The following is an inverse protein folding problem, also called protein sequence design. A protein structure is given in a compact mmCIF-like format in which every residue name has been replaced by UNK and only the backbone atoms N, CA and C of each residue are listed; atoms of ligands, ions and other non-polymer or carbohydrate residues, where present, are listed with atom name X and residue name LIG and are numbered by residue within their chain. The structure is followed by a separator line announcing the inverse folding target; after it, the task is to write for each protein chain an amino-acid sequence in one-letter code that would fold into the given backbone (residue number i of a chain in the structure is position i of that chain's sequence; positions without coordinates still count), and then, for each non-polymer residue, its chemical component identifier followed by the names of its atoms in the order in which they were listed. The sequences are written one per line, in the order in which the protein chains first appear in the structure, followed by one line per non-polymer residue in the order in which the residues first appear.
data_IF_291978785316
#
_entry.id   IF_291978785316
#
_cell.length_a   1.000
_cell.length_b   1.000
_cell.length_c   1.000
_cell.angle_alpha   90.00
_cell.angle_beta   90.00
_cell.angle_gamma   90.00
#
_symmetry.space_group_name_H-M   'P 1'
#
loop_
_entity.id
_entity.type
_entity.pdbx_description
1 polymer ?
#
# COMPACT_ATOMS: atom_id res chain seq x y z
N UNK A 1 16.02 40.10 -9.16
CA UNK A 1 16.46 38.11 -9.58
C UNK A 1 15.54 37.81 -8.28
N UNK A 2 14.25 38.33 -7.96
CA UNK A 2 13.53 37.26 -6.82
C UNK A 2 12.07 36.59 -7.12
N UNK A 3 12.10 36.03 -7.97
CA UNK A 3 10.51 35.42 -8.60
C UNK A 3 10.99 34.10 -9.13
N UNK A 4 12.33 33.50 -8.85
CA UNK A 4 12.43 32.32 -9.54
C UNK A 4 12.14 31.13 -8.50
N UNK A 5 12.54 31.30 -7.39
CA UNK A 5 12.64 30.08 -6.28
C UNK A 5 10.98 29.51 -5.86
N UNK A 6 9.69 30.50 -5.92
CA UNK A 6 8.32 29.81 -5.75
C UNK A 6 7.86 28.30 -6.77
N UNK A 7 7.91 28.48 -7.46
CA UNK A 7 7.82 27.89 -8.83
C UNK A 7 7.98 26.50 -9.04
N UNK A 8 9.83 26.39 -8.52
CA UNK A 8 10.30 25.12 -8.06
C UNK A 8 9.59 24.40 -7.13
N UNK A 9 9.52 24.97 -5.49
CA UNK A 9 8.73 25.04 -4.03
C UNK A 9 7.19 24.12 -4.77
N UNK A 10 6.57 24.64 -5.24
CA UNK A 10 5.07 23.90 -5.26
C UNK A 10 5.14 22.91 -6.20
N UNK A 11 6.11 22.89 -7.55
CA UNK A 11 6.15 21.41 -7.97
C UNK A 11 6.96 20.26 -7.05
N UNK A 12 7.34 20.57 -6.01
CA UNK A 12 8.21 19.41 -5.19
C UNK A 12 7.11 19.09 -4.08
N UNK A 13 6.38 20.02 -4.02
CA UNK A 13 5.12 19.49 -3.05
C UNK A 13 4.11 18.84 -3.41
N UNK A 14 4.00 19.00 -5.14
CA UNK A 14 2.49 18.34 -5.58
C UNK A 14 3.23 16.59 -5.65
N UNK A 15 4.18 16.53 -5.53
CA UNK A 15 4.71 15.05 -5.92
C UNK A 15 5.26 14.36 -4.84
N UNK A 16 4.71 15.05 -3.18
CA UNK A 16 4.76 14.56 -2.03
C UNK A 16 3.29 13.63 -1.42
N UNK A 17 2.11 13.62 -2.39
CA UNK A 17 0.77 13.57 -1.98
C UNK A 17 0.57 12.44 -3.12
N UNK A 18 1.55 11.11 -2.91
CA UNK A 18 0.65 9.59 -3.32
C UNK A 18 0.07 9.46 -1.92
N UNK A 19 -1.02 10.04 -1.93
CA UNK A 19 -1.32 9.19 -0.23
C UNK A 19 -2.74 8.17 -1.34
N UNK A 20 -2.04 6.76 -1.21
CA UNK A 20 -2.40 6.19 -1.34
C UNK A 20 -3.87 5.59 -0.61
N UNK A 21 -5.04 5.40 -0.84
CA UNK A 21 -6.51 5.22 -0.01
C UNK A 21 -6.53 3.81 0.79
N UNK A 22 -5.14 3.99 1.99
CA UNK A 22 -5.27 2.90 2.95
C UNK A 22 -6.28 2.57 3.82
N UNK A 23 -6.44 1.06 3.78
CA UNK A 23 -7.68 0.69 4.96
C UNK A 23 -7.10 -0.05 5.66
N UNK A 24 -6.58 -0.24 6.85
CA UNK A 24 -6.25 -0.93 7.88
C UNK A 24 -7.20 -2.01 8.66
N UNK A 25 -7.25 -3.44 8.94
CA UNK A 25 -7.87 -4.05 8.99
C UNK A 25 -7.31 -4.93 10.55
N UNK A 26 -7.92 -5.43 11.41
CA UNK A 26 -7.54 -6.30 12.38
C UNK A 26 -7.50 -7.98 11.51
N UNK A 27 -7.34 -8.71 12.34
CA UNK A 27 -7.00 -10.24 11.17
C UNK A 27 -8.19 -10.28 11.35
N UNK A 28 -9.14 -10.50 11.60
CA UNK A 28 -10.67 -11.37 11.59
C UNK A 28 -11.02 -10.60 10.25
N UNK A 29 -11.62 -9.39 10.28
CA UNK A 29 -11.80 -8.61 9.37
C UNK A 29 -11.14 -8.81 8.05
N UNK A 30 -9.93 -8.68 7.96
CA UNK A 30 -9.21 -8.62 7.15
C UNK A 30 -9.23 -10.34 6.03
N UNK A 31 -9.17 -11.26 6.61
CA UNK A 31 -9.46 -12.35 6.26
C UNK A 31 -10.72 -12.72 5.66
N UNK A 32 -11.59 -11.82 6.62
CA UNK A 32 -13.02 -12.11 6.06
C UNK A 32 -13.64 -11.48 4.46
N UNK A 33 -12.53 -10.56 4.55
CA UNK A 33 -12.30 -9.48 3.01
C UNK A 33 -11.67 -10.39 2.05
N UNK A 34 -11.02 -10.85 2.80
CA UNK A 34 -10.11 -11.71 1.58
C UNK A 34 -11.18 -12.91 0.74
N UNK A 35 -11.54 -13.60 1.94
CA UNK A 35 -13.05 -14.01 1.56
C UNK A 35 -13.93 -13.76 0.44
N UNK A 36 -14.15 -12.33 0.79
CA UNK A 36 -15.21 -11.59 -0.41
C UNK A 36 -14.11 -11.10 -1.60
N UNK A 37 -13.54 -10.51 -1.74
CA UNK A 37 -12.59 -9.95 -2.51
C UNK A 37 -11.86 -10.88 -3.66
N UNK A 38 -11.40 -11.99 -2.52
CA UNK A 38 -10.77 -13.21 -3.32
C UNK A 38 -9.48 -12.69 -4.22
N UNK A 39 -8.77 -11.61 -3.76
CA UNK A 39 -7.85 -11.31 -4.50
C UNK A 39 -7.19 -12.41 -5.42
N UNK A 40 -6.04 -12.11 -6.12
CA UNK A 40 -5.38 -13.29 -7.35
C UNK A 40 -3.94 -13.48 -6.16
N UNK A 41 -3.70 -12.58 -5.74
CA UNK A 41 -2.67 -12.61 -4.74
C UNK A 41 -2.62 -11.54 -3.80
N UNK A 42 -1.89 -11.91 -2.66
CA UNK A 42 -1.66 -10.91 -1.39
C UNK A 42 0.24 -10.99 -1.74
N UNK A 43 0.61 -9.63 -1.22
CA UNK A 43 1.52 -9.16 -0.66
C UNK A 43 1.59 -8.97 0.21
N UNK A 44 3.63 -9.18 0.73
CA UNK A 44 3.57 -8.99 2.25
C UNK A 44 5.23 -8.35 1.94
N UNK A 45 5.03 -7.06 2.65
CA UNK A 45 5.99 -5.93 3.08
C UNK A 45 6.33 -6.39 4.92
N UNK A 46 7.90 -6.69 5.27
CA UNK A 46 8.22 -6.91 6.52
C UNK A 46 7.07 -7.86 7.45
N UNK A 47 5.93 -6.76 7.88
CA UNK A 47 4.79 -7.50 8.71
C UNK A 47 3.73 -7.47 8.16
N UNK A 48 3.12 -7.01 7.15
CA UNK A 48 2.57 -5.96 6.33
C UNK A 48 1.83 -6.90 5.01
N UNK A 49 1.09 -7.19 5.52
CA UNK A 49 -0.01 -8.09 4.14
C UNK A 49 -0.91 -7.10 3.64
N UNK A 50 -0.96 -6.93 2.69
CA UNK A 50 -2.41 -6.13 1.79
C UNK A 50 -2.46 -6.63 0.19
N UNK A 51 -3.43 -6.11 -0.03
CA UNK A 51 -3.73 -6.45 -1.58
C UNK A 51 -4.67 -5.26 -2.34
N UNK A 52 -4.81 -5.01 -3.52
CA UNK A 52 -5.82 -3.71 -3.85
C UNK A 52 -7.18 -4.90 -3.63
N UNK A 53 -8.31 -3.67 -3.41
CA UNK A 53 -9.40 -4.12 -3.73
C UNK A 53 -10.63 -2.70 -4.11
N UNK A 54 -11.43 -2.67 -5.10
CA UNK A 54 -11.91 -1.45 -5.18
C UNK A 54 -11.11 -0.16 -5.23
N UNK A 55 -9.76 -0.14 -5.56
CA UNK A 55 -9.11 1.23 -5.84
C UNK A 55 -8.28 1.62 -4.71
N UNK A 56 -8.59 0.92 -3.27
CA UNK A 56 -7.94 1.04 -1.88
C UNK A 56 -6.83 -0.06 -1.97
N UNK A 57 -6.15 0.12 -0.62
CA UNK A 57 -5.11 -0.51 -0.47
C UNK A 57 -5.58 -1.07 0.79
N UNK A 58 -6.02 -2.70 0.66
CA UNK A 58 -6.66 -2.94 2.20
C UNK A 58 -4.95 -3.71 2.99
N UNK A 59 -5.39 -3.40 4.18
CA UNK A 59 -4.11 -3.73 4.81
C UNK A 59 -4.27 -4.41 6.11
N UNK A 60 -3.29 -5.68 6.66
CA UNK A 60 -2.96 -5.92 8.12
C UNK A 60 -1.91 -6.06 8.70
N UNK A 61 -1.45 -6.01 9.63
CA UNK A 61 0.31 -6.51 10.54
C UNK A 61 -0.02 -8.22 11.51
N UNK A 62 -1.20 -8.86 11.32
CA UNK A 62 -1.59 -9.45 12.27
C UNK A 62 -1.89 -11.05 11.77
N UNK A 63 -1.79 -10.90 10.40
CA UNK A 63 -2.08 -12.49 9.83
C UNK A 63 -0.29 -13.01 9.45
N UNK A 64 -0.37 -14.26 9.42
CA UNK A 64 0.64 -15.08 8.98
C UNK A 64 0.41 -15.52 7.41
N UNK A 65 1.53 -15.77 6.49
CA UNK A 65 1.36 -16.45 5.44
C UNK A 65 0.52 -17.77 5.39
N UNK A 66 0.56 -18.50 6.06
CA UNK A 66 -0.33 -19.74 6.28
C UNK A 66 -1.89 -19.29 6.16
N UNK A 67 -2.02 -17.73 6.42
CA UNK A 67 -3.74 -18.01 6.49
C UNK A 67 -3.84 -17.75 5.52
N UNK A 68 -3.51 -17.78 4.35
CA UNK A 68 -4.25 -17.25 2.77
C UNK A 68 -4.08 -18.17 1.91
N UNK A 69 -5.15 -18.86 1.40
CA UNK A 69 -5.28 -19.97 0.34
C UNK A 69 -4.05 -18.98 -0.80
N UNK A 70 -4.05 -18.14 -1.32
CA UNK A 70 -3.72 -17.08 -1.98
C UNK A 70 -2.17 -17.12 -1.61
N UNK A 71 -1.44 -17.35 -2.77
CA UNK A 71 -0.22 -16.87 -2.94
C UNK A 71 -0.06 -15.53 -2.32
N UNK A 72 1.08 -16.01 -1.46
CA UNK A 72 2.14 -14.23 -1.08
C UNK A 72 3.30 -14.44 -1.43
N UNK A 73 3.46 -12.99 -1.99
CA UNK A 73 4.60 -12.82 -2.53
C UNK A 73 5.59 -11.57 -1.86
N UNK A 74 6.31 -11.89 -1.62
CA UNK A 74 7.65 -10.74 -1.01
C UNK A 74 8.24 -9.91 -1.82
N UNK A 75 7.31 -8.46 -1.23
CA UNK A 75 7.70 -7.21 -1.87
C UNK A 75 9.38 -6.90 -1.29
N UNK A 76 10.02 -5.64 -1.43
CA UNK A 76 11.04 -4.85 -0.87
C UNK A 76 10.86 -3.91 -0.21
N UNK A 77 9.72 -3.36 -0.72
CA UNK A 77 9.20 -1.84 0.21
C UNK A 77 7.75 -1.89 -0.26
N UNK A 78 7.24 -1.03 0.84
CA UNK A 78 5.69 -0.93 0.25
C UNK A 78 6.12 0.98 -0.13
N UNK A 79 6.54 1.35 -0.93
CA UNK A 79 7.11 2.96 -0.85
C UNK A 79 5.69 3.68 -1.39
N UNK A 80 5.85 5.07 -0.89
CA UNK A 80 4.76 6.47 -1.23
C UNK A 80 5.33 7.01 -1.88
N UNK A 81 6.98 7.08 -2.25
CA UNK A 81 7.24 7.81 -3.30
C UNK A 81 7.75 7.32 -4.38
N UNK A 82 8.02 8.04 -5.42
CA UNK A 82 8.35 7.39 -6.80
C UNK A 82 10.02 6.72 -6.45
N UNK A 83 9.74 5.73 -7.22
CA UNK A 83 10.98 4.76 -7.60
C UNK A 83 12.14 5.99 -7.61
N UNK A 84 13.07 6.02 -7.21
CA UNK A 84 14.64 6.54 -6.93
C UNK A 84 15.81 5.72 -7.02
N UNK A 85 16.60 6.06 -8.40
CA UNK A 85 17.53 5.04 -8.53
C UNK A 85 18.71 5.26 -8.00
#
# INVERSE_FOLDING_TARGET
MAAAGGATAAAIAANLVSSSYRVKFRRREFLDLVAIAKPTTIYHVRRMHFFAYDGFVMYTFECDNREFPQPVVDGIEFSNRPWDE
#
